data_IF_908618102767
#
_entry.id   IF_908618102767
#
_cell.length_a   1.000
_cell.length_b   1.000
_cell.length_c   1.000
_cell.angle_alpha   90.00
_cell.angle_beta   90.00
_cell.angle_gamma   90.00
#
_symmetry.space_group_name_H-M   'P 1'
#
loop_
_entity.id
_entity.type
_entity.pdbx_description
1 polymer ?
#
# COMPACT_ATOMS: atom_id res chain seq x y z
N UNK A 1 -49.82 40.84 -11.38
CA UNK A 1 -48.99 41.37 -10.22
C UNK A 1 -48.64 39.65 -9.68
N UNK A 2 -47.63 38.92 -10.96
CA UNK A 2 -46.51 38.03 -10.24
C UNK A 2 -45.44 38.28 -9.93
N UNK A 3 -44.89 38.77 -8.95
CA UNK A 3 -43.29 38.97 -8.60
C UNK A 3 -42.83 37.67 -8.67
N UNK A 4 -41.99 37.69 -9.92
CA UNK A 4 -41.25 36.22 -9.94
C UNK A 4 -39.80 36.36 -8.19
N UNK A 5 -40.24 35.10 -7.72
CA UNK A 5 -38.88 35.15 -6.46
C UNK A 5 -37.71 34.97 -7.15
N UNK A 6 -36.70 35.88 -7.03
CA UNK A 6 -35.36 35.64 -7.11
C UNK A 6 -34.85 34.23 -7.17
N UNK A 7 -34.21 34.10 -7.88
CA UNK A 7 -33.52 32.70 -8.18
C UNK A 7 -32.16 32.37 -7.14
N UNK A 8 -32.15 32.08 -6.22
CA UNK A 8 -31.08 31.90 -5.23
C UNK A 8 -29.75 30.92 -5.83
N UNK A 9 -28.59 32.01 -6.39
CA UNK A 9 -27.45 30.81 -6.84
C UNK A 9 -27.31 29.71 -6.10
N UNK A 10 -27.70 28.50 -6.66
CA UNK A 10 -26.86 27.38 -6.04
C UNK A 10 -25.40 27.28 -5.38
N UNK A 11 -24.43 28.36 -5.23
CA UNK A 11 -23.64 28.55 -4.73
C UNK A 11 -23.31 28.34 -3.35
N UNK A 12 -24.76 28.95 -2.97
CA UNK A 12 -24.87 29.49 -1.24
C UNK A 12 -24.96 28.46 -0.81
N UNK A 13 -25.26 27.17 -1.10
CA UNK A 13 -25.59 25.77 -0.75
C UNK A 13 -24.35 24.79 -0.57
N UNK A 14 -22.71 25.34 -1.32
CA UNK A 14 -21.97 24.93 -1.03
C UNK A 14 -20.95 24.83 0.35
N UNK A 15 -21.34 23.56 1.12
CA UNK A 15 -20.44 23.77 2.66
C UNK A 15 -18.84 24.37 2.15
N UNK A 16 -18.62 25.22 3.00
CA UNK A 16 -17.16 26.10 2.70
C UNK A 16 -16.23 24.68 3.28
N UNK A 17 -15.46 24.28 2.34
CA UNK A 17 -14.45 23.08 3.40
C UNK A 17 -13.53 23.72 3.98
N UNK A 18 -13.92 23.17 5.70
CA UNK A 18 -13.24 23.91 6.17
C UNK A 18 -11.54 22.82 6.30
N UNK A 19 -10.50 23.63 5.11
CA UNK A 19 -8.90 22.73 4.87
C UNK A 19 -8.43 22.14 5.83
N UNK A 20 -8.65 23.32 7.20
CA UNK A 20 -7.88 23.36 8.68
C UNK A 20 -8.59 21.61 9.17
N UNK A 21 -9.89 21.92 9.29
CA UNK A 21 -10.53 20.23 9.59
C UNK A 21 -10.12 19.05 8.81
N UNK A 22 -9.73 19.26 7.23
CA UNK A 22 -9.52 17.87 6.83
C UNK A 22 -7.65 18.00 6.74
N UNK A 23 -7.11 18.66 7.18
CA UNK A 23 -5.77 18.43 7.51
C UNK A 23 -5.83 17.78 9.00
N UNK A 24 -6.45 17.61 9.92
CA UNK A 24 -6.34 17.75 11.23
C UNK A 24 -7.15 16.36 11.17
N UNK A 25 -8.05 15.90 10.83
CA UNK A 25 -8.66 14.58 10.62
C UNK A 25 -7.58 13.68 9.46
N UNK A 26 -7.00 14.38 8.53
CA UNK A 26 -5.35 13.61 7.96
C UNK A 26 -4.65 13.07 8.57
N UNK A 27 -3.89 13.85 9.65
CA UNK A 27 -3.07 13.77 10.84
C UNK A 27 -3.27 12.70 11.50
N UNK A 28 -4.54 13.04 12.18
CA UNK A 28 -5.01 12.46 13.02
C UNK A 28 -5.15 10.49 12.97
N UNK A 29 -5.44 10.08 11.30
CA UNK A 29 -5.32 9.02 11.00
C UNK A 29 -4.24 8.59 10.64
N UNK A 30 -3.53 9.44 9.67
CA UNK A 30 -2.39 8.91 9.77
C UNK A 30 -1.38 8.52 10.90
N UNK A 31 -1.66 9.46 12.11
CA UNK A 31 -0.68 8.78 13.51
C UNK A 31 -1.36 7.73 13.86
N UNK A 32 -2.98 7.29 13.92
CA UNK A 32 -3.65 5.78 14.31
C UNK A 32 -3.14 4.69 13.80
N UNK A 33 -3.09 5.06 12.22
CA UNK A 33 -2.60 3.78 11.89
C UNK A 33 -0.58 3.31 12.30
N UNK A 34 0.09 4.17 12.62
CA UNK A 34 1.80 3.92 12.70
C UNK A 34 1.36 3.42 14.12
N UNK A 35 0.71 3.98 14.49
CA UNK A 35 0.43 3.82 16.36
C UNK A 35 -0.10 2.16 16.45
N UNK A 36 -1.07 1.78 15.57
CA UNK A 36 -1.58 0.52 15.36
C UNK A 36 -0.66 -0.66 15.57
N UNK A 37 -0.13 -0.98 15.04
CA UNK A 37 1.07 -1.70 15.29
C UNK A 37 1.62 -2.14 16.63
N UNK A 38 2.06 -1.35 17.12
CA UNK A 38 2.63 -0.54 18.47
C UNK A 38 1.88 -1.54 19.42
N UNK A 39 0.46 -0.74 19.20
CA UNK A 39 -0.84 -0.77 20.11
C UNK A 39 -1.30 -2.52 20.54
N UNK A 40 -1.29 -2.54 19.17
CA UNK A 40 -2.18 -4.39 18.98
C UNK A 40 -0.38 -5.22 19.33
N UNK A 41 0.51 -5.05 18.93
CA UNK A 41 1.50 -5.71 19.59
C UNK A 41 1.84 -5.73 21.08
N UNK A 42 1.81 -4.55 22.02
CA UNK A 42 1.17 -4.43 23.17
C UNK A 42 0.73 -5.05 24.09
N UNK A 43 -0.41 -5.45 23.33
CA UNK A 43 -2.10 -5.87 23.79
C UNK A 43 -2.13 -7.64 23.54
N UNK A 44 -1.97 -7.93 22.46
CA UNK A 44 -2.47 -9.04 22.01
C UNK A 44 -1.13 -10.30 21.27
N UNK A 45 -0.08 -9.61 21.20
CA UNK A 45 1.52 -10.21 21.12
C UNK A 45 1.12 -10.72 19.33
N UNK A 46 2.04 -11.17 19.05
CA UNK A 46 3.00 -11.43 17.34
C UNK A 46 1.44 -11.91 16.44
N UNK A 47 0.72 -12.96 17.14
CA UNK A 47 -0.80 -13.25 15.92
C UNK A 47 -1.19 -11.77 15.51
N UNK A 48 -1.22 -10.83 16.54
CA UNK A 48 -2.49 -10.26 16.30
C UNK A 48 -1.90 -9.16 15.17
N UNK A 49 -1.14 -8.69 15.40
CA UNK A 49 -0.01 -7.83 14.69
C UNK A 49 -0.06 -8.67 12.88
N UNK A 50 0.43 -9.48 12.86
CA UNK A 50 0.13 -10.40 11.69
C UNK A 50 -1.00 -10.18 10.82
N UNK A 51 -2.29 -10.65 11.84
CA UNK A 51 -3.97 -10.32 11.37
C UNK A 51 -3.88 -8.60 11.06
N UNK A 52 -3.37 -8.39 11.74
CA UNK A 52 -3.24 -6.65 11.16
C UNK A 52 -2.81 -5.73 9.98
N UNK A 53 -1.24 -6.69 9.47
CA UNK A 53 -0.56 -6.79 8.33
C UNK A 53 -1.39 -6.87 7.34
N UNK A 54 -1.73 -8.46 7.11
CA UNK A 54 -2.67 -8.49 6.48
C UNK A 54 -3.91 -7.96 6.08
N UNK A 55 -4.84 -7.65 6.89
CA UNK A 55 -5.90 -6.28 6.81
C UNK A 55 -5.24 -5.24 6.15
N UNK A 56 -4.42 -4.14 6.73
CA UNK A 56 -3.70 -3.09 6.03
C UNK A 56 -3.41 -2.97 4.94
N UNK A 57 -2.32 -4.54 4.36
CA UNK A 57 -2.30 -4.99 3.29
C UNK A 57 -3.89 -5.07 1.90
N UNK A 58 -4.88 -5.86 2.65
CA UNK A 58 -5.28 -6.06 1.53
C UNK A 58 -6.06 -4.50 1.41
N UNK A 59 -6.42 -3.42 2.43
CA UNK A 59 -6.76 -2.60 2.39
C UNK A 59 -6.58 -1.17 1.36
N UNK A 60 -4.91 -1.65 1.42
CA UNK A 60 -4.14 -0.68 0.70
C UNK A 60 -4.47 -1.04 -0.88
N UNK A 61 -4.51 -2.58 -1.12
CA UNK A 61 -4.53 -3.38 -2.46
C UNK A 61 -6.02 -2.51 -2.75
N UNK A 62 -7.12 -2.43 -1.95
CA UNK A 62 -8.69 -2.04 -2.32
C UNK A 62 -8.53 -0.37 -2.60
N UNK A 63 -7.97 0.16 -1.89
CA UNK A 63 -7.57 1.66 -1.75
C UNK A 63 -6.76 1.89 -3.41
N UNK A 64 -6.29 1.07 -3.66
CA UNK A 64 -5.24 0.66 -5.01
C UNK A 64 -5.87 0.92 -6.05
N UNK A 65 -7.09 -0.23 -5.89
CA UNK A 65 -8.06 -0.54 -7.24
C UNK A 65 -9.24 0.05 -7.57
N UNK A 66 -9.72 0.59 -6.53
CA UNK A 66 -10.55 1.90 -6.07
C UNK A 66 -10.07 3.28 -7.27
N UNK A 67 -8.50 3.75 -6.52
CA UNK A 67 -8.07 4.43 -7.92
C UNK A 67 -7.93 4.16 -8.97
N UNK A 68 -7.36 3.15 -9.73
CA UNK A 68 -7.65 2.86 -11.06
C UNK A 68 -8.87 2.43 -11.68
N UNK A 69 -10.00 1.85 -10.89
CA UNK A 69 -11.04 1.26 -11.39
C UNK A 69 -11.70 2.44 -11.61
N UNK A 70 -11.52 3.97 -10.32
CA UNK A 70 -12.18 5.30 -10.73
C UNK A 70 -12.12 6.04 -11.66
N UNK A 71 -11.10 6.26 -12.26
CA UNK A 71 -10.56 7.00 -13.15
C UNK A 71 -11.22 6.03 -14.95
N UNK A 72 -11.01 4.94 -14.54
CA UNK A 72 -11.28 4.16 -16.22
C UNK A 72 -12.63 3.46 -16.03
N UNK A 73 -12.95 3.38 -15.14
CA UNK A 73 -14.14 2.20 -15.47
C UNK A 73 -14.28 0.69 -15.37
N UNK A 74 -12.91 0.47 -15.74
CA UNK A 74 -12.53 -0.99 -15.42
C UNK A 74 -11.49 -1.40 -14.89
N UNK A 75 -11.87 -2.93 -14.77
CA UNK A 75 -10.99 -3.36 -13.69
C UNK A 75 -9.98 -3.86 -13.61
N UNK A 76 -9.03 -3.07 -13.51
CA UNK A 76 -7.34 -3.40 -13.88
C UNK A 76 -6.47 -4.47 -13.14
N UNK A 77 -6.42 -5.51 -13.67
CA UNK A 77 -5.70 -6.68 -12.83
C UNK A 77 -4.19 -6.82 -12.92
N UNK A 78 -3.51 -5.77 -13.66
CA UNK A 78 -2.05 -5.41 -13.63
C UNK A 78 -1.57 -5.20 -12.54
N UNK A 79 -2.41 -4.23 -11.54
CA UNK A 79 -2.13 -3.74 -10.11
C UNK A 79 -1.32 -4.66 -9.38
N UNK A 80 -2.16 -5.60 -9.23
CA UNK A 80 -2.28 -6.80 -8.76
C UNK A 80 -1.08 -8.25 -8.98
N UNK A 81 -1.00 -8.10 -9.94
CA UNK A 81 0.29 -8.77 -10.82
C UNK A 81 1.89 -8.32 -10.15
N UNK A 82 1.93 -6.82 -10.31
CA UNK A 82 3.36 -6.43 -10.14
C UNK A 82 3.01 -5.97 -8.29
N UNK A 83 2.25 -5.92 -7.21
CA UNK A 83 2.41 -6.07 -6.55
C UNK A 83 2.78 -7.38 -6.05
N UNK A 84 2.55 -8.51 -6.38
CA UNK A 84 2.73 -9.84 -6.29
C UNK A 84 4.19 -10.13 -6.16
N UNK A 85 4.45 -9.25 -7.59
CA UNK A 85 5.93 -9.87 -7.66
C UNK A 85 6.75 -9.15 -7.18
N UNK A 86 6.51 -8.01 -6.46
CA UNK A 86 7.48 -7.31 -5.54
C UNK A 86 7.27 -8.52 -4.08
N UNK A 87 6.30 -8.51 -3.87
CA UNK A 87 5.88 -8.90 -2.44
C UNK A 87 6.63 -10.15 -2.36
N UNK A 88 6.82 -10.91 -3.53
CA UNK A 88 6.99 -12.49 -3.05
C UNK A 88 8.75 -12.55 -3.62
N UNK A 89 9.25 -11.57 -4.00
CA UNK A 89 10.61 -11.12 -4.15
C UNK A 89 11.28 -10.36 -2.73
N UNK A 90 10.68 -9.86 -1.84
CA UNK A 90 10.99 -9.18 -0.53
C UNK A 90 10.44 -10.02 0.28
N UNK A 91 9.77 -11.11 0.67
CA UNK A 91 9.51 -12.53 1.31
C UNK A 91 10.73 -13.50 0.92
N UNK A 92 10.93 -13.69 -0.37
CA UNK A 92 12.31 -14.33 -0.42
C UNK A 92 13.90 -14.11 0.19
N UNK A 93 13.72 -12.48 -0.28
CA UNK A 93 14.93 -11.81 0.37
C UNK A 93 15.08 -11.92 1.83
N UNK A 94 13.73 -11.69 2.60
CA UNK A 94 13.60 -11.50 3.94
C UNK A 94 13.71 -12.88 4.90
N UNK A 95 13.87 -14.22 4.04
CA UNK A 95 13.82 -15.27 4.66
C UNK A 95 14.83 -16.24 4.47
N UNK A 96 14.88 -16.98 4.96
CA UNK A 96 15.98 -18.16 5.30
C UNK A 96 15.87 -19.25 4.11
N UNK A 97 15.02 -19.28 3.37
CA UNK A 97 14.14 -20.32 2.39
C UNK A 97 15.60 -19.90 1.22
N UNK A 98 16.15 -18.92 0.96
CA UNK A 98 16.95 -18.72 -0.04
C UNK A 98 18.55 -19.21 -0.30
N UNK A 99 18.56 -19.47 1.10
CA UNK A 99 20.27 -19.96 1.34
C UNK A 99 19.53 -21.48 1.96
N UNK A 100 18.31 -22.02 1.99
CA UNK A 100 18.38 -23.49 2.20
C UNK A 100 18.09 -23.98 1.15
N UNK A 101 17.49 -23.45 0.03
CA UNK A 101 17.26 -23.96 -1.91
C UNK A 101 18.52 -23.57 -2.17
N UNK A 102 19.09 -22.83 -2.47
CA UNK A 102 20.39 -22.15 -3.32
C UNK A 102 21.63 -22.26 -2.28
N UNK A 103 22.33 -23.71 -2.39
CA UNK A 103 24.09 -23.71 -1.80
C UNK A 103 25.02 -22.96 -1.72
N UNK A 104 24.75 -22.22 -3.08
CA UNK A 104 25.67 -21.27 -3.71
C UNK A 104 25.68 -19.98 -3.21
N UNK A 105 24.36 -19.82 -2.60
CA UNK A 105 24.02 -18.21 -2.05
C UNK A 105 24.35 -18.77 -0.74
N UNK A 106 24.41 -19.69 0.41
CA UNK A 106 24.25 -19.89 1.34
C UNK A 106 25.95 -20.02 1.56
N UNK A 107 26.74 -20.37 0.32
CA UNK A 107 28.32 -20.14 0.67
C UNK A 107 28.96 -18.54 0.72
N UNK A 108 27.86 -17.54 -0.30
CA UNK A 108 28.11 -16.62 0.07
C UNK A 108 27.39 -15.34 1.17
N UNK A 109 26.88 -15.87 1.97
CA UNK A 109 25.96 -15.41 2.95
C UNK A 109 26.55 -16.58 4.43
N UNK A 110 27.60 -16.37 4.68
CA UNK A 110 27.86 -17.59 5.88
C UNK A 110 27.30 -17.16 7.35
N UNK A 111 26.52 -15.95 7.73
CA UNK A 111 26.20 -15.55 8.69
C UNK A 111 24.89 -15.64 8.56
N UNK A 112 24.19 -15.56 7.56
CA UNK A 112 22.52 -16.05 6.75
C UNK A 112 22.12 -14.27 6.77
N UNK A 113 21.15 -14.67 5.80
CA UNK A 113 20.84 -13.48 4.78
C UNK A 113 20.12 -12.35 5.67
N UNK A 114 20.91 -11.59 6.25
CA UNK A 114 20.16 -10.18 6.79
C UNK A 114 20.34 -9.04 6.17
N UNK A 115 19.40 -9.12 5.03
CA UNK A 115 19.27 -7.87 3.85
C UNK A 115 18.25 -6.93 4.64
N UNK A 116 19.02 -5.63 4.99
CA UNK A 116 17.81 -5.04 5.92
C UNK A 116 16.92 -4.02 4.68
N UNK A 117 15.47 -4.03 5.21
CA UNK A 117 14.44 -3.69 4.49
C UNK A 117 14.72 -2.35 3.19
N UNK A 118 15.51 -1.47 3.71
CA UNK A 118 15.64 -0.33 2.87
C UNK A 118 16.34 -0.67 1.64
N UNK A 119 17.38 -2.03 1.45
CA UNK A 119 17.76 -2.28 0.56
C UNK A 119 16.79 -3.77 -0.55
N UNK A 120 15.90 -4.32 0.45
CA UNK A 120 14.97 -4.97 -0.26
C UNK A 120 14.11 -4.21 -0.97
N UNK A 121 13.80 -3.47 -0.34
CA UNK A 121 12.64 -2.61 -1.26
C UNK A 121 13.18 -2.07 -2.81
N UNK A 122 14.07 -1.58 -3.13
CA UNK A 122 14.84 -0.90 -4.05
C UNK A 122 14.96 -2.26 -4.73
N UNK A 123 15.46 -3.54 -4.61
CA UNK A 123 15.29 -4.30 -5.54
C UNK A 123 13.98 -5.07 -5.75
N UNK A 124 13.08 -5.32 -5.24
CA UNK A 124 11.97 -5.62 -5.22
C UNK A 124 10.97 -4.20 -6.36
N UNK A 125 11.78 -3.51 -6.37
CA UNK A 125 11.21 -2.22 -7.09
C UNK A 125 11.91 -2.60 -8.49
N UNK A 126 13.19 -2.25 -8.72
CA UNK A 126 13.69 -2.93 -10.07
C UNK A 126 13.32 -3.61 -10.54
N UNK A 127 12.96 -5.20 -10.16
CA UNK A 127 12.34 -6.31 -10.19
C UNK A 127 10.94 -6.18 -11.01
N UNK A 128 10.26 -5.58 -10.17
CA UNK A 128 8.80 -5.23 -10.43
C UNK A 128 8.29 -4.63 -11.99
N UNK A 129 9.95 -3.58 -11.86
CA UNK A 129 10.12 -2.47 -12.62
C UNK A 129 10.29 -3.15 -14.09
N UNK A 130 11.51 -4.33 -14.21
CA UNK A 130 11.67 -4.88 -15.46
C UNK A 130 10.40 -5.79 -15.80
N UNK A 131 9.63 -6.98 -14.98
CA UNK A 131 8.50 -7.30 -15.29
C UNK A 131 7.06 -6.18 -15.86
N UNK A 132 7.05 -5.35 -15.21
CA UNK A 132 6.72 -4.38 -16.25
C UNK A 132 6.87 -3.84 -17.53
N UNK A 133 8.14 -3.72 -17.41
CA UNK A 133 8.78 -3.30 -18.71
C UNK A 133 8.77 -4.33 -19.85
N UNK A 134 9.22 -5.88 -19.40
CA UNK A 134 8.82 -7.22 -20.23
C UNK A 134 7.53 -6.85 -20.72
N UNK A 135 6.12 -6.73 -19.77
CA UNK A 135 4.93 -6.61 -20.41
C UNK A 135 4.42 -5.62 -20.88
N UNK A 136 4.93 -4.42 -21.10
CA UNK A 136 4.46 -3.06 -21.43
C UNK A 136 5.33 -3.03 -22.90
N UNK A 137 6.35 -3.48 -23.06
CA UNK A 137 7.37 -3.45 -24.58
C UNK A 137 6.48 -4.24 -25.50
N UNK A 138 6.31 -3.63 -26.80
CA UNK A 138 5.54 -3.73 -28.28
C UNK A 138 6.17 -5.07 -28.48
#
# INVERSE_FOLDING_TARGET
>A
MTSIQPIESSTSLVEERNTAKTIVIGLLTAVLVIAAPIVIGSAGGNYWVRVLDFAMLYVMLALGLNVVVGFAGLLDLGYIAFYAVGAYTAALLSSPHLTSQFEWIAALAPNGLHIPFLIIVPIAMALAATFGILLGAP
#
